data_IF_962085682595
#
_entry.id   IF_962085682595
#
_cell.length_a   1.000
_cell.length_b   1.000
_cell.length_c   1.000
_cell.angle_alpha   90.00
_cell.angle_beta   90.00
_cell.angle_gamma   90.00
#
_symmetry.space_group_name_H-M   'P 1'
#
loop_
_entity.id
_entity.type
_entity.pdbx_description
1 polymer ?
#
# COMPACT_ATOMS: atom_id res chain seq x y z
N UNK A 1 8.54 -13.21 -17.66
CA UNK A 1 9.28 -12.99 -16.66
C UNK A 1 8.99 -11.19 -16.32
N UNK A 2 9.00 -10.62 -17.51
CA UNK A 2 8.91 -8.87 -17.21
C UNK A 2 7.20 -9.21 -17.17
N UNK A 3 6.44 -9.60 -17.99
CA UNK A 3 5.27 -9.43 -17.76
C UNK A 3 4.19 -9.95 -16.42
N UNK A 4 5.30 -10.86 -15.88
CA UNK A 4 4.37 -11.02 -14.17
C UNK A 4 4.50 -10.29 -13.50
N UNK A 5 5.83 -8.99 -13.46
CA UNK A 5 5.75 -8.04 -12.92
C UNK A 5 5.15 -6.90 -13.16
N UNK A 6 5.10 -6.43 -14.32
CA UNK A 6 4.15 -5.66 -15.08
C UNK A 6 2.74 -5.68 -14.41
N UNK A 7 2.18 -6.83 -14.51
CA UNK A 7 0.94 -7.47 -13.96
C UNK A 7 0.37 -6.93 -12.53
N UNK A 8 1.65 -7.48 -11.36
CA UNK A 8 1.91 -7.44 -10.23
C UNK A 8 1.82 -5.39 -9.82
N UNK A 9 2.72 -5.35 -10.78
CA UNK A 9 2.51 -3.51 -10.40
C UNK A 9 1.74 -2.89 -10.76
N UNK A 10 0.84 -3.58 -11.53
CA UNK A 10 -0.44 -2.46 -12.44
C UNK A 10 -1.96 -3.27 -11.89
N UNK A 11 -1.88 -4.82 -11.69
CA UNK A 11 -3.82 -4.67 -10.82
C UNK A 11 -3.57 -5.59 -10.06
N UNK A 12 -2.59 -6.47 -9.34
CA UNK A 12 -2.34 -6.92 -8.08
C UNK A 12 -3.32 -6.24 -7.06
N UNK A 13 -2.94 -4.90 -6.93
CA UNK A 13 -3.02 -3.93 -6.01
C UNK A 13 -4.98 -4.10 -5.48
N UNK A 14 -5.38 -4.49 -6.68
CA UNK A 14 -6.90 -4.38 -6.65
C UNK A 14 -7.44 -5.77 -5.53
N UNK A 15 -6.50 -6.70 -5.26
CA UNK A 15 -7.06 -7.99 -4.74
C UNK A 15 -6.88 -7.65 -3.16
N UNK A 16 -5.78 -7.44 -2.56
CA UNK A 16 -5.96 -7.29 -1.39
C UNK A 16 -7.47 -6.27 -1.08
N UNK A 17 -7.46 -5.78 -1.53
CA UNK A 17 -8.57 -4.75 -1.50
C UNK A 17 -10.36 -5.50 -1.44
N UNK A 18 -10.47 -6.42 -2.38
CA UNK A 18 -11.17 -7.41 -3.01
C UNK A 18 -11.56 -8.18 -1.57
N UNK A 19 -10.21 -8.70 -1.52
CA UNK A 19 -10.16 -9.74 -0.55
C UNK A 19 -10.68 -8.79 1.15
N UNK A 20 -10.11 -8.06 1.73
CA UNK A 20 -10.66 -7.40 2.71
C UNK A 20 -11.98 -6.80 2.50
N UNK A 21 -12.55 -6.01 1.76
CA UNK A 21 -13.72 -5.87 1.04
C UNK A 21 -14.79 -6.99 1.51
N UNK A 22 -14.41 -8.17 0.77
CA UNK A 22 -15.32 -9.31 0.88
C UNK A 22 -15.31 -9.85 2.34
N UNK A 23 -13.98 -9.81 3.18
CA UNK A 23 -14.01 -10.30 4.69
C UNK A 23 -14.93 -9.16 5.76
N UNK A 24 -14.90 -7.58 4.98
CA UNK A 24 -15.55 -6.65 6.10
C UNK A 24 -17.44 -7.18 5.86
N UNK A 25 -17.69 -7.67 4.37
CA UNK A 25 -19.08 -8.06 4.03
C UNK A 25 -19.67 -9.50 4.44
N UNK A 26 -18.67 -10.70 5.04
CA UNK A 26 -18.96 -11.57 5.61
C UNK A 26 -19.37 -11.76 7.26
N UNK A 27 -19.05 -10.68 7.64
CA UNK A 27 -19.04 -10.10 9.28
C UNK A 27 -20.56 -9.49 9.77
N UNK A 28 -20.67 -9.76 10.60
CA UNK A 28 -22.72 -9.74 11.04
C UNK A 28 -22.13 -7.70 11.17
N UNK A 29 -23.47 -7.56 11.07
CA UNK A 29 -24.45 -5.99 10.78
C UNK A 29 -22.95 -4.97 11.73
N UNK A 30 -22.95 -5.25 12.89
CA UNK A 30 -22.33 -4.25 14.16
C UNK A 30 -20.59 -4.64 14.23
N UNK A 31 -20.21 -5.65 13.58
CA UNK A 31 -19.00 -5.74 13.64
C UNK A 31 -18.41 -5.33 12.06
N UNK A 32 -19.22 -5.12 11.27
CA UNK A 32 -18.49 -4.63 9.53
C UNK A 32 -18.41 -2.78 10.01
N UNK A 33 -19.34 -2.80 10.98
CA UNK A 33 -19.76 -1.07 10.90
C UNK A 33 -18.89 -0.53 11.90
N UNK A 34 -18.10 -0.97 12.96
CA UNK A 34 -16.76 -1.42 13.67
C UNK A 34 -15.93 -1.08 12.86
N UNK A 35 -15.55 -2.26 12.03
CA UNK A 35 -14.17 -2.36 11.12
C UNK A 35 -14.52 -1.06 10.06
N UNK A 36 -15.00 -0.56 10.10
CA UNK A 36 -15.56 0.78 8.55
C UNK A 36 -15.08 1.98 9.29
N UNK A 37 -15.74 2.05 10.39
CA UNK A 37 -15.73 3.20 11.50
C UNK A 37 -14.32 3.15 11.77
N UNK A 38 -13.63 2.38 11.60
CA UNK A 38 -11.68 2.35 12.38
C UNK A 38 -10.93 2.43 10.81
N UNK A 39 -11.68 1.51 9.80
CA UNK A 39 -10.64 1.55 8.75
C UNK A 39 -10.36 2.69 7.62
N UNK A 40 -12.05 3.67 7.66
CA UNK A 40 -12.11 4.37 6.73
C UNK A 40 -11.13 5.71 7.19
N UNK A 41 -11.44 5.99 7.86
CA UNK A 41 -10.95 7.38 8.92
C UNK A 41 -9.25 7.40 9.13
N UNK A 42 -8.75 5.96 9.42
CA UNK A 42 -7.64 5.44 9.42
C UNK A 42 -6.87 5.81 8.02
N UNK A 43 -7.15 5.32 7.28
CA UNK A 43 -6.98 5.04 5.89
C UNK A 43 -6.53 6.28 5.35
N UNK A 44 -7.82 7.40 5.03
CA UNK A 44 -7.71 8.55 4.90
C UNK A 44 -5.74 9.18 5.87
N UNK A 45 -6.12 9.03 6.73
CA UNK A 45 -5.38 9.46 7.60
C UNK A 45 -3.65 8.98 7.43
N UNK A 46 -3.68 7.78 7.20
CA UNK A 46 -2.07 6.97 6.27
C UNK A 46 -2.44 7.63 5.09
N UNK A 47 -3.00 8.08 4.18
CA UNK A 47 -3.07 8.53 3.26
C UNK A 47 -2.71 10.28 3.55
N UNK A 48 -3.14 10.75 3.95
CA UNK A 48 -2.98 12.32 4.15
C UNK A 48 -1.46 12.40 4.77
N UNK A 49 -0.80 11.36 5.83
CA UNK A 49 0.13 11.29 6.36
C UNK A 49 1.90 10.75 4.79
N UNK A 50 1.14 10.23 4.26
CA UNK A 50 1.87 9.78 2.75
C UNK A 50 2.09 11.20 1.59
N UNK A 51 0.92 12.13 1.78
CA UNK A 51 1.31 13.13 1.20
C UNK A 51 1.87 14.27 1.68
N UNK A 52 1.76 14.39 3.00
CA UNK A 52 2.64 15.29 4.25
C UNK A 52 4.25 14.64 3.76
N UNK A 53 4.39 13.11 3.73
CA UNK A 53 5.65 12.78 3.75
C UNK A 53 6.24 13.16 2.23
N UNK A 54 5.25 13.03 0.91
CA UNK A 54 5.82 13.45 -0.23
C UNK A 54 6.18 15.34 -0.18
N UNK A 55 5.66 15.71 0.45
CA UNK A 55 6.05 17.25 0.72
C UNK A 55 7.10 17.94 1.19
N UNK A 56 7.85 16.48 1.94
CA UNK A 56 8.90 16.83 2.80
C UNK A 56 9.97 16.17 2.36
N UNK A 57 9.99 14.94 1.44
CA UNK A 57 11.09 14.57 0.82
C UNK A 57 10.62 14.09 -0.46
N UNK A 58 11.85 14.37 -0.92
CA UNK A 58 11.14 14.33 -2.97
C UNK A 58 12.53 13.48 -3.03
N UNK A 59 12.01 12.44 -3.65
CA UNK A 59 12.71 11.53 -4.80
C UNK A 59 12.52 10.91 -5.77
N UNK A 60 13.14 12.09 -6.98
CA UNK A 60 13.04 11.53 -8.51
C UNK A 60 13.18 9.98 -8.54
N UNK A 61 12.34 9.59 -9.59
CA UNK A 61 11.81 8.07 -9.80
C UNK A 61 13.43 7.54 -10.55
N UNK A 62 13.34 6.47 -10.76
CA UNK A 62 14.62 5.72 -10.81
C UNK A 62 15.24 5.84 -12.62
N UNK A 63 13.73 5.48 -13.59
CA UNK A 63 13.68 5.41 -14.65
C UNK A 63 14.27 7.46 -15.02
N UNK A 64 13.71 8.21 -14.08
CA UNK A 64 14.29 9.30 -14.37
C UNK A 64 15.34 9.82 -14.41
N UNK A 65 16.16 9.60 -13.80
CA UNK A 65 17.75 9.60 -12.99
C UNK A 65 18.33 8.40 -13.99
N UNK A 66 17.92 7.45 -14.11
CA UNK A 66 18.87 6.56 -14.39
C UNK A 66 18.81 6.27 -16.34
N UNK A 67 18.16 7.18 -16.86
CA UNK A 67 17.40 7.91 -18.18
C UNK A 67 17.12 6.82 -19.37
N UNK A 68 16.07 5.57 -18.44
CA UNK A 68 15.99 4.10 -19.34
C UNK A 68 14.61 4.11 -19.55
N UNK A 69 13.57 3.42 -20.16
CA UNK A 69 12.61 3.35 -20.34
C UNK A 69 12.02 2.39 -19.39
N UNK A 70 11.13 2.78 -18.59
CA UNK A 70 10.35 1.93 -17.10
C UNK A 70 9.61 0.88 -18.05
N UNK A 71 9.44 -0.41 -17.67
CA UNK A 71 8.76 -1.57 -17.95
C UNK A 71 7.17 -1.07 -17.87
N UNK A 72 6.51 0.22 -17.10
CA UNK A 72 5.46 0.52 -17.21
C UNK A 72 5.06 1.86 -16.72
N UNK A 73 4.97 2.56 -18.15
CA UNK A 73 4.75 4.20 -18.53
C UNK A 73 4.03 5.00 -16.96
N UNK A 74 5.41 5.75 -16.57
CA UNK A 74 4.89 6.70 -15.36
C UNK A 74 5.65 8.00 -15.87
N UNK A 75 4.97 9.15 -15.39
CA UNK A 75 5.28 10.37 -15.53
C UNK A 75 6.43 10.84 -14.12
N UNK A 76 7.81 11.59 -14.70
CA UNK A 76 8.79 11.72 -13.66
C UNK A 76 8.39 12.57 -13.05
N UNK A 77 8.08 12.63 -12.02
CA UNK A 77 6.99 12.64 -10.50
C UNK A 77 8.17 12.43 -9.46
N UNK A 78 7.70 12.80 -8.14
CA UNK A 78 7.73 12.79 -7.15
C UNK A 78 7.56 10.68 -6.94
N UNK A 79 8.66 9.98 -6.88
CA UNK A 79 8.22 8.72 -6.30
C UNK A 79 8.34 8.21 -4.79
N UNK A 80 8.59 9.54 -3.77
CA UNK A 80 7.97 8.65 -2.08
C UNK A 80 6.61 9.68 -1.99
N UNK A 81 6.33 8.92 -1.36
CA UNK A 81 5.97 7.52 -1.49
C UNK A 81 5.43 6.48 -2.22
N UNK A 82 5.38 5.49 -2.20
CA UNK A 82 5.09 4.95 -3.42
C UNK A 82 3.22 4.09 -3.14
N UNK A 83 2.49 5.11 -3.62
CA UNK A 83 0.85 4.87 -3.50
C UNK A 83 0.47 3.69 -3.67
N UNK A 84 0.61 2.57 -4.62
CA UNK A 84 0.59 1.28 -4.53
C UNK A 84 1.03 0.49 -3.10
N UNK A 85 1.99 0.67 -3.10
CA UNK A 85 2.78 -0.30 -1.70
C UNK A 85 1.81 0.85 0.02
N UNK A 86 1.85 1.74 -0.50
CA UNK A 86 0.53 2.98 0.95
C UNK A 86 -0.47 1.95 0.25
N UNK A 87 -1.13 1.96 -0.57
CA UNK A 87 -2.76 1.27 -0.41
C UNK A 87 -2.57 -0.28 0.15
N UNK A 88 -1.71 -1.12 -0.08
CA UNK A 88 -1.57 -2.51 -0.13
C UNK A 88 -1.16 -2.40 1.31
N UNK A 89 -0.12 -2.34 2.18
CA UNK A 89 0.05 -2.29 3.58
C UNK A 89 -0.54 -1.49 4.53
N UNK A 90 -1.32 -0.77 4.18
CA UNK A 90 -2.89 -0.20 4.66
C UNK A 90 -3.97 -0.99 4.83
N UNK A 91 -3.70 -1.98 3.94
CA UNK A 91 -4.98 -2.92 3.72
C UNK A 91 -4.56 -3.79 4.73
N UNK A 92 -3.48 -4.24 4.45
CA UNK A 92 -2.69 -5.37 5.21
C UNK A 92 -2.62 -5.12 6.21
N UNK A 93 -2.74 -4.27 7.26
CA UNK A 93 -2.45 -3.93 8.33
C UNK A 93 -3.36 -3.86 9.05
N UNK A 94 -4.41 -3.44 8.38
CA UNK A 94 -6.32 -3.28 9.28
C UNK A 94 -6.03 -4.29 8.89
N UNK A 95 -6.36 -5.58 8.41
CA UNK A 95 -6.20 -6.84 8.30
C UNK A 95 -5.89 -7.87 9.43
N UNK A 96 -4.61 -7.14 9.74
CA UNK A 96 -3.83 -7.78 10.92
C UNK A 96 -4.29 -7.11 12.16
N UNK A 97 -5.31 -6.10 12.53
CA UNK A 97 -6.00 -5.95 13.32
C UNK A 97 -7.22 -7.06 13.86
N UNK A 98 -7.87 -7.69 12.89
CA UNK A 98 -9.10 -8.23 12.85
C UNK A 98 -8.66 -9.97 12.90
N UNK A 99 -8.10 -10.52 11.57
CA UNK A 99 -8.22 -11.90 11.24
C UNK A 99 -6.03 -12.18 10.87
N UNK A 100 -5.29 -12.44 11.74
CA UNK A 100 -4.59 -12.95 11.63
C UNK A 100 -3.55 -13.88 10.62
N UNK A 101 -4.78 -14.78 10.55
CA UNK A 101 -4.52 -15.55 9.10
C UNK A 101 -5.05 -15.40 7.62
N UNK A 102 -5.77 -14.43 7.65
CA UNK A 102 -6.15 -13.37 6.82
C UNK A 102 -4.43 -12.04 6.23
N UNK A 103 -4.49 -11.66 7.33
CA UNK A 103 -2.84 -10.31 7.05
C UNK A 103 -1.84 -11.22 6.71
N UNK A 104 -1.22 -12.38 6.60
CA UNK A 104 -0.82 -13.35 6.16
C UNK A 104 -0.95 -13.27 4.57
N UNK A 105 -1.76 -13.28 4.08
CA UNK A 105 -1.91 -13.12 2.80
C UNK A 105 -2.07 -11.89 1.94
N UNK A 106 -2.39 -10.52 2.66
CA UNK A 106 -2.33 -9.65 2.68
C UNK A 106 -1.25 -9.20 2.74
N UNK A 107 0.01 -9.38 3.68
CA UNK A 107 1.11 -9.17 3.60
C UNK A 107 1.96 -9.53 2.40
N UNK A 108 1.32 -10.82 2.15
CA UNK A 108 2.47 -11.57 1.15
C UNK A 108 2.03 -10.65 -0.31
N UNK A 109 0.80 -10.09 -0.78
CA UNK A 109 0.56 -9.32 -1.83
C UNK A 109 0.54 -7.79 -1.83
N UNK A 110 0.94 -7.43 -0.52
CA UNK A 110 1.53 -6.14 0.05
C UNK A 110 2.61 -6.48 -0.48
N UNK A 111 3.78 -7.12 -0.21
CA UNK A 111 5.31 -7.37 -0.94
C UNK A 111 5.32 -7.53 -2.52
N UNK A 112 4.75 -8.34 -2.63
CA UNK A 112 4.69 -8.91 -4.11
C UNK A 112 4.43 -7.59 -5.10
N UNK A 113 3.01 -6.69 -4.91
CA UNK A 113 3.21 -5.49 -5.31
C UNK A 113 4.29 -4.42 -5.21
N UNK A 114 4.80 -4.40 -3.81
CA UNK A 114 5.65 -3.26 -3.42
C UNK A 114 7.51 -4.03 -4.32
N UNK A 115 7.78 -4.97 -4.19
CA UNK A 115 9.16 -5.43 -5.06
C UNK A 115 8.70 -5.36 -7.07
N UNK A 116 7.40 -5.80 -7.41
CA UNK A 116 6.46 -5.34 -8.16
C UNK A 116 7.27 -3.83 -8.84
N UNK A 117 6.72 -2.86 -8.29
CA UNK A 117 6.89 -2.03 -8.29
C UNK A 117 8.49 -0.91 -8.88
N UNK A 118 9.57 -1.73 -7.51
CA UNK A 118 10.92 -1.62 -7.47
C UNK A 118 11.04 -2.42 -8.98
N UNK A 119 10.33 -3.63 -9.44
CA UNK A 119 11.47 -4.11 -10.82
C UNK A 119 11.00 -3.34 -11.96
N UNK A 120 9.74 -3.03 -12.19
CA UNK A 120 9.04 -2.24 -13.18
C UNK A 120 10.23 -1.34 -13.39
N UNK A 121 10.98 -0.21 -12.28
CA UNK A 121 11.79 0.54 -12.73
C UNK A 121 11.03 2.06 -11.97
N UNK A 122 9.96 1.76 -11.74
CA UNK A 122 9.14 3.50 -11.46
C UNK A 122 8.86 3.69 -9.97
N UNK A 123 9.97 3.03 -8.97
CA UNK A 123 10.32 3.32 -7.39
C UNK A 123 11.34 2.60 -6.84
N UNK A 124 11.96 3.27 -6.12
CA UNK A 124 13.03 2.75 -5.30
C UNK A 124 12.86 2.02 -3.97
N UNK A 125 13.63 1.41 -3.47
CA UNK A 125 13.57 0.36 -2.54
C UNK A 125 12.94 1.46 -1.32
N UNK A 126 13.52 2.59 -1.05
CA UNK A 126 13.44 3.64 -0.21
C UNK A 126 11.42 3.87 -0.52
N UNK A 127 10.66 4.41 -1.17
CA UNK A 127 9.73 4.73 -1.42
C UNK A 127 8.69 3.33 -0.79
N UNK A 128 9.20 2.23 -1.32
CA UNK A 128 8.31 1.13 -0.76
C UNK A 128 8.09 0.68 1.04
N UNK A 129 9.39 1.13 1.20
CA UNK A 129 9.76 0.79 2.75
C UNK A 129 9.06 1.75 3.60
N UNK A 130 9.05 3.28 3.05
CA UNK A 130 8.59 4.10 3.51
C UNK A 130 6.95 4.21 3.49
N UNK A 131 6.53 3.72 2.71
CA UNK A 131 5.34 3.94 2.71
C UNK A 131 4.33 2.76 3.70
N UNK A 132 5.10 1.25 3.52
CA UNK A 132 4.80 0.26 4.29
C UNK A 132 5.01 0.85 6.29
N UNK A 133 6.25 1.38 6.10
CA UNK A 133 6.64 1.96 7.51
C UNK A 133 5.59 2.90 8.05
N UNK A 134 4.78 4.39 7.09
CA UNK A 134 3.86 4.81 7.26
C UNK A 134 2.52 3.98 7.93
N UNK A 135 2.10 3.42 7.05
CA UNK A 135 1.04 2.37 7.43
C UNK A 135 1.30 1.86 8.38
N UNK A 136 1.80 1.21 8.80
CA UNK A 136 2.36 0.00 9.92
C UNK A 136 2.24 1.38 11.41
N UNK A 137 2.99 2.08 11.27
CA UNK A 137 3.37 3.13 12.70
C UNK A 137 1.43 4.06 12.64
N UNK A 138 0.97 4.63 11.87
CA UNK A 138 -0.41 5.47 11.64
C UNK A 138 -1.23 4.25 12.15
N UNK A 139 -1.38 3.23 11.81
CA UNK A 139 -1.99 1.98 12.21
C UNK A 139 -2.25 1.79 13.74
N UNK A 140 -1.10 1.82 14.03
CA UNK A 140 -1.04 0.93 15.27
C UNK A 140 -0.35 2.11 16.40
N UNK A 141 -0.53 3.53 16.10
CA UNK A 141 -0.93 4.31 16.70
C UNK A 141 -2.50 4.77 17.00
N UNK A 142 -3.12 4.91 16.10
CA UNK A 142 -4.62 5.15 16.06
C UNK A 142 -5.21 3.59 17.09
N UNK A 143 -5.39 2.66 16.57
CA UNK A 143 -5.68 1.80 17.24
C UNK A 143 -5.05 1.25 18.32
N UNK A 144 -4.39 2.02 19.40
CA UNK A 144 -4.17 1.71 20.26
C UNK A 144 -5.04 2.93 21.05
N UNK A 145 -5.66 3.77 20.53
CA UNK A 145 -6.22 4.76 21.14
C UNK A 145 -8.02 4.05 20.91
N UNK A 146 -8.51 3.06 20.55
CA UNK A 146 -9.69 2.23 20.08
C UNK A 146 -9.85 1.21 19.92
#
# INVERSE_FOLDING_TARGET
MNLFFIFCAQYLFVLPLVILGIYFLMQPRSTWRRMATFAVPTALLVYAVGVASGLLYYDPRPFDVGHFKPLVPHAPDNGFPSDHALLVSTIAMVGTLWNKKLCVVLWILAVLVSVARVYVGVHHTIDVVGSIIISIVVISAVSRAF
#
